data_IF_401542564654
#
_entry.id   IF_401542564654
#
_cell.length_a   1.000
_cell.length_b   1.000
_cell.length_c   1.000
_cell.angle_alpha   90.00
_cell.angle_beta   90.00
_cell.angle_gamma   90.00
#
_symmetry.space_group_name_H-M   'P 1'
#
loop_
_entity.id
_entity.type
_entity.pdbx_description
1 polymer ?
#
# COMPACT_ATOMS: atom_id res chain seq x y z
N UNK A 1 -4.70 -6.95 -13.74
CA UNK A 1 -3.85 -6.37 -12.87
C UNK A 1 -4.48 -5.62 -12.38
N UNK A 2 -5.41 -5.47 -11.05
CA UNK A 2 -5.89 -5.15 -10.68
C UNK A 2 -5.22 -3.82 -9.63
N UNK A 3 -4.96 -2.31 -9.52
CA UNK A 3 -4.04 -1.31 -8.82
C UNK A 3 -5.08 -0.44 -8.14
N UNK A 4 -5.32 -0.17 -7.25
CA UNK A 4 -6.12 0.61 -6.33
C UNK A 4 -5.49 2.21 -5.97
N UNK A 5 -6.11 2.86 -5.71
CA UNK A 5 -5.70 4.25 -5.10
C UNK A 5 -5.54 3.94 -3.61
N UNK A 6 -4.76 5.29 -2.88
CA UNK A 6 -4.54 5.09 -1.61
C UNK A 6 -6.11 5.17 -0.92
N UNK A 7 -6.79 6.22 -1.17
CA UNK A 7 -8.31 6.86 -0.47
C UNK A 7 -8.91 5.05 -0.38
N UNK A 8 -9.43 4.16 -1.77
CA UNK A 8 -9.98 3.10 -1.44
C UNK A 8 -9.51 2.07 -0.48
N UNK A 9 -7.88 2.38 -0.42
CA UNK A 9 -7.74 0.46 0.41
C UNK A 9 -7.49 0.85 1.74
N UNK A 10 -7.45 2.02 2.06
CA UNK A 10 -7.84 2.33 3.66
C UNK A 10 -8.82 1.53 4.24
N UNK A 11 -9.81 1.03 3.63
CA UNK A 11 -11.22 0.47 4.02
C UNK A 11 -11.49 -1.09 4.00
N UNK A 12 -10.15 -1.36 3.15
CA UNK A 12 -9.86 -2.93 3.02
C UNK A 12 -8.65 -3.48 3.64
N UNK A 13 -8.04 -2.85 4.80
CA UNK A 13 -6.99 -3.34 5.00
C UNK A 13 -6.88 -2.16 6.32
N UNK A 14 -7.82 -1.63 6.75
CA UNK A 14 -8.00 -0.74 7.69
C UNK A 14 -6.88 -0.56 8.46
N UNK A 15 -6.22 0.29 7.65
CA UNK A 15 -5.09 1.32 7.67
C UNK A 15 -5.60 2.55 7.38
N UNK A 16 -5.31 3.35 8.16
CA UNK A 16 -5.87 4.72 7.84
C UNK A 16 -4.88 5.27 7.19
N UNK A 17 -5.34 6.10 6.27
CA UNK A 17 -4.63 6.65 5.15
C UNK A 17 -3.35 7.65 5.44
N UNK A 18 -3.25 8.37 6.39
CA UNK A 18 -2.10 8.99 7.06
C UNK A 18 -1.20 8.20 7.51
N UNK A 19 -1.49 6.88 7.57
CA UNK A 19 -0.22 5.55 7.64
C UNK A 19 0.18 5.27 6.82
N UNK A 20 -0.78 5.09 6.00
CA UNK A 20 -0.42 4.31 4.51
C UNK A 20 0.42 5.28 4.05
N UNK A 21 0.18 6.78 3.35
CA UNK A 21 1.03 7.37 3.14
C UNK A 21 2.17 7.55 4.01
N UNK A 22 2.60 7.87 4.70
CA UNK A 22 3.93 7.60 5.60
C UNK A 22 4.82 6.44 5.54
N UNK A 23 3.89 5.22 5.83
CA UNK A 23 4.51 3.42 4.79
C UNK A 23 5.28 3.64 3.41
N UNK A 24 4.24 4.41 2.10
CA UNK A 24 4.47 5.08 1.29
C UNK A 24 5.80 5.62 1.41
N UNK A 25 6.37 6.51 1.70
CA UNK A 25 6.82 7.78 1.84
C UNK A 25 7.83 7.51 2.56
N UNK A 26 7.77 6.51 3.47
CA UNK A 26 9.53 5.71 4.05
C UNK A 26 9.93 4.84 3.09
N UNK A 27 8.79 4.24 2.40
CA UNK A 27 9.54 2.97 1.23
C UNK A 27 9.52 3.40 0.30
N UNK A 28 9.74 4.70 -0.42
CA UNK A 28 8.93 4.76 -2.02
C UNK A 28 9.37 3.64 -3.12
N UNK A 29 10.73 2.90 -3.11
CA UNK A 29 10.84 1.86 -3.92
C UNK A 29 10.57 0.52 -3.88
N UNK A 30 9.46 0.08 -2.43
CA UNK A 30 8.65 -1.30 -2.51
C UNK A 30 8.07 -1.27 -3.91
N UNK A 31 8.42 -3.07 -3.75
CA UNK A 31 7.59 -3.37 -5.32
C UNK A 31 6.23 -3.45 -5.29
N UNK A 32 5.67 -3.52 -3.92
CA UNK A 32 3.77 -3.06 -3.93
C UNK A 32 3.25 -1.67 -4.24
N UNK A 33 4.12 -0.48 -4.57
CA UNK A 33 4.26 0.95 -4.19
C UNK A 33 3.95 1.28 -6.02
N UNK A 34 3.82 2.26 -6.84
CA UNK A 34 3.74 2.30 -7.90
C UNK A 34 2.78 3.66 -7.95
N UNK A 35 4.13 4.38 -7.94
CA UNK A 35 4.11 5.97 -8.65
C UNK A 35 4.13 6.57 -10.02
N UNK A 36 2.74 6.84 -9.77
CA UNK A 36 2.27 7.24 -11.63
C UNK A 36 2.24 9.22 -11.28
N UNK A 37 3.41 9.48 -11.45
CA UNK A 37 3.76 11.21 -11.04
C UNK A 37 3.10 11.31 -9.98
N UNK A 38 2.36 12.57 -9.57
CA UNK A 38 1.81 12.45 -8.38
C UNK A 38 0.78 11.56 -7.78
N UNK A 39 0.34 10.41 -8.55
CA UNK A 39 -0.18 9.40 -7.74
C UNK A 39 0.65 8.60 -7.39
N UNK A 40 -0.28 7.88 -5.87
CA UNK A 40 0.37 6.83 -5.77
C UNK A 40 -1.17 5.43 -6.21
N UNK A 41 -0.20 4.31 -6.22
CA UNK A 41 -1.44 2.97 -6.35
C UNK A 41 -0.66 2.09 -5.51
N UNK A 42 -1.44 1.41 -5.15
CA UNK A 42 -0.78 -0.13 -4.13
C UNK A 42 -0.78 -1.21 -5.29
N UNK A 43 -0.09 -1.77 -5.45
CA UNK A 43 -0.22 -3.49 -5.86
C UNK A 43 -1.41 -4.45 -4.97
N UNK A 44 -2.31 -4.61 -4.72
CA UNK A 44 -3.00 -5.31 -3.67
C UNK A 44 -2.10 -7.01 -3.18
N UNK A 45 -1.88 -8.04 -4.27
CA UNK A 45 -1.67 -9.06 -4.28
C UNK A 45 -0.23 -9.05 -3.59
N UNK A 46 0.51 -8.01 -3.88
CA UNK A 46 2.16 -7.96 -3.11
C UNK A 46 1.90 -7.09 -1.74
N UNK A 47 1.25 -6.51 -1.78
CA UNK A 47 0.82 -5.71 -0.32
C UNK A 47 0.13 -6.73 0.89
N UNK A 48 -1.03 -7.51 0.57
CA UNK A 48 -1.55 -8.95 1.08
C UNK A 48 -0.30 -9.51 1.73
N UNK A 49 0.75 -10.03 0.66
CA UNK A 49 1.81 -10.64 1.34
C UNK A 49 2.93 -9.88 1.96
N UNK A 50 2.94 -8.66 1.57
CA UNK A 50 3.84 -7.52 3.03
C UNK A 50 3.03 -7.61 4.48
N UNK A 51 1.55 -7.91 3.97
CA UNK A 51 0.72 -7.72 5.51
C UNK A 51 1.21 -9.16 6.27
N UNK A 52 1.01 -10.18 5.67
CA UNK A 52 0.85 -11.66 6.16
C UNK A 52 2.26 -12.02 6.61
N UNK A 53 3.41 -11.44 6.19
CA UNK A 53 4.75 -11.53 6.59
C UNK A 53 5.07 -10.83 7.69
N UNK A 54 4.48 -9.50 7.63
CA UNK A 54 4.50 -8.31 8.89
C UNK A 54 4.02 -8.54 10.12
N UNK A 55 2.49 -9.39 9.47
CA UNK A 55 1.40 -9.88 10.53
C UNK A 55 1.51 -11.23 11.39
N UNK A 56 2.61 -11.88 11.26
CA UNK A 56 2.85 -13.27 11.85
C UNK A 56 3.27 -12.49 13.42
N UNK A 57 2.54 -12.19 13.92
CA UNK A 57 2.99 -12.35 16.02
C UNK A 57 1.57 -13.66 16.49
#
# INVERSE_FOLDING_TARGET
>A
MNFWYIESEVQYFNIGEKNLRKLVANNPTEDYILMLGNKIFIKCKIFEQFIDVTGSI
#
